data_IF_401239724706
#
_entry.id   IF_401239724706
#
_cell.length_a   1.000
_cell.length_b   1.000
_cell.length_c   1.000
_cell.angle_alpha   90.00
_cell.angle_beta   90.00
_cell.angle_gamma   90.00
#
_symmetry.space_group_name_H-M   'P 1'
#
loop_
_entity.id
_entity.type
_entity.pdbx_description
1 polymer ?
#
# COMPACT_ATOMS: atom_id res chain seq x y z
N UNK A 1 24.48 -0.38 -3.88
CA UNK A 1 24.62 0.74 -2.58
C UNK A 1 23.38 1.15 -3.33
N UNK A 2 22.10 0.86 -3.49
CA UNK A 2 20.57 1.48 -3.10
C UNK A 2 20.65 2.60 -2.72
N UNK A 3 20.35 3.30 -3.03
CA UNK A 3 19.94 4.70 -2.73
C UNK A 3 19.04 4.43 -1.29
N UNK A 4 19.51 4.22 0.09
CA UNK A 4 18.42 4.66 1.35
C UNK A 4 17.46 5.34 1.01
N UNK A 5 16.42 5.22 0.73
CA UNK A 5 15.21 5.60 0.78
C UNK A 5 14.48 5.81 2.31
N UNK A 6 15.46 6.37 3.60
CA UNK A 6 14.67 6.46 4.58
C UNK A 6 13.21 6.47 4.76
N UNK A 7 12.81 7.75 3.87
CA UNK A 7 11.45 8.05 3.89
C UNK A 7 11.34 8.74 2.82
N UNK A 8 9.90 9.04 2.14
CA UNK A 8 9.48 9.81 1.07
C UNK A 8 8.71 11.43 2.04
N UNK A 9 8.49 12.26 1.31
CA UNK A 9 8.03 13.28 1.73
C UNK A 9 7.23 13.95 0.67
N UNK A 10 6.22 13.99 0.27
CA UNK A 10 5.41 13.95 -0.95
C UNK A 10 4.21 15.72 -0.28
N UNK A 11 4.23 16.65 -1.31
CA UNK A 11 3.91 17.78 -1.16
C UNK A 11 2.26 17.85 -1.48
N UNK A 12 1.82 18.03 -0.40
CA UNK A 12 0.29 18.41 -0.70
C UNK A 12 -0.46 19.81 -1.27
N UNK A 13 -1.06 20.30 -2.20
CA UNK A 13 -1.17 21.12 -2.47
C UNK A 13 -2.99 21.09 -2.98
N UNK A 14 -3.54 22.10 -2.45
CA UNK A 14 -5.31 21.86 -2.14
C UNK A 14 -5.68 20.03 -2.08
N UNK A 15 -6.41 19.49 -2.48
CA UNK A 15 -6.53 18.02 -2.57
C UNK A 15 -5.68 16.86 -3.90
N UNK A 16 -4.41 17.75 -3.84
CA UNK A 16 -3.39 17.05 -4.87
C UNK A 16 -2.23 16.27 -4.60
N UNK A 17 -1.30 15.34 -4.35
CA UNK A 17 -0.34 15.35 -4.27
C UNK A 17 0.89 15.30 -5.17
N UNK A 18 2.11 15.83 -4.88
CA UNK A 18 3.31 16.35 -5.93
C UNK A 18 3.82 14.82 -5.92
N UNK A 19 4.04 14.85 -7.15
CA UNK A 19 5.11 13.83 -7.31
C UNK A 19 6.81 13.73 -6.52
N UNK A 20 7.45 13.08 -5.73
CA UNK A 20 8.44 13.38 -5.40
C UNK A 20 9.78 13.56 -6.15
N UNK A 21 11.24 14.07 -5.71
CA UNK A 21 12.12 14.34 -6.44
C UNK A 21 12.84 13.23 -7.40
N UNK A 22 12.65 11.87 -7.00
CA UNK A 22 13.45 10.89 -7.27
C UNK A 22 12.73 10.48 -8.41
N UNK A 23 11.47 10.48 -9.12
CA UNK A 23 10.80 10.21 -9.95
C UNK A 23 11.49 10.44 -11.16
N UNK A 24 11.76 9.24 -12.06
CA UNK A 24 12.79 9.91 -13.29
C UNK A 24 12.02 10.11 -14.00
N UNK A 25 12.72 11.62 -14.90
CA UNK A 25 12.07 12.77 -15.67
C UNK A 25 12.57 12.22 -17.06
N UNK A 26 13.30 11.10 -17.20
CA UNK A 26 13.80 10.72 -18.76
C UNK A 26 12.39 9.79 -19.17
N UNK A 27 12.18 10.29 -20.68
CA UNK A 27 10.66 9.36 -21.49
C UNK A 27 10.34 8.31 -21.19
N UNK A 28 11.70 7.68 -21.22
CA UNK A 28 11.66 5.92 -21.09
C UNK A 28 11.74 5.78 -19.44
N UNK A 29 11.25 6.55 -18.84
CA UNK A 29 11.15 5.90 -16.71
C UNK A 29 10.09 5.43 -16.83
N UNK A 30 9.86 4.13 -16.18
CA UNK A 30 8.55 3.96 -15.66
C UNK A 30 8.50 4.23 -14.37
N UNK A 31 7.24 4.54 -13.90
CA UNK A 31 7.25 5.59 -12.66
C UNK A 31 6.08 4.87 -12.33
N UNK A 32 5.22 4.60 -11.09
CA UNK A 32 4.38 4.42 -10.77
C UNK A 32 4.42 4.20 -8.86
N UNK A 33 2.85 4.48 -8.44
CA UNK A 33 2.49 4.05 -6.73
C UNK A 33 1.38 3.11 -6.72
N UNK A 34 1.46 2.18 -6.27
CA UNK A 34 0.38 0.94 -6.07
C UNK A 34 0.40 0.94 -4.73
N UNK A 35 -0.45 0.77 -4.01
CA UNK A 35 -1.24 0.15 -2.85
C UNK A 35 -0.96 -1.05 -3.07
N UNK A 36 -0.31 -1.58 -1.88
CA UNK A 36 -0.71 -2.81 -1.86
C UNK A 36 -2.06 -3.70 -0.97
N UNK A 37 -2.49 -4.50 -1.50
CA UNK A 37 -4.37 -4.87 -0.81
C UNK A 37 -3.92 -6.35 -0.27
N UNK A 38 -2.52 -6.94 -0.58
CA UNK A 38 -2.85 -8.16 -0.28
C UNK A 38 -1.42 -8.89 -0.57
N UNK A 39 -1.19 -10.14 -0.33
CA UNK A 39 -0.26 -10.89 -1.02
C UNK A 39 -0.72 -11.78 -2.26
N UNK A 40 0.14 -11.97 -3.37
CA UNK A 40 -0.25 -12.58 -4.08
C UNK A 40 0.72 -13.96 -4.24
N UNK A 41 0.23 -15.50 -4.41
CA UNK A 41 0.70 -16.06 -4.85
C UNK A 41 1.86 -16.39 -5.80
N UNK A 42 1.74 -15.77 -6.87
CA UNK A 42 2.36 -15.88 -7.65
C UNK A 42 3.13 -14.88 -8.33
N UNK A 43 2.39 -13.70 -7.52
CA UNK A 43 3.25 -12.13 -7.98
C UNK A 43 3.86 -11.36 -6.97
N UNK A 44 3.89 -12.14 -5.58
CA UNK A 44 4.53 -11.56 -4.52
C UNK A 44 3.22 -10.83 -3.54
N UNK A 45 2.73 -9.51 -4.44
CA UNK A 45 1.65 -8.11 -4.20
C UNK A 45 0.83 -8.65 -5.06
N UNK A 46 -0.61 -8.16 -4.23
CA UNK A 46 -1.38 -7.75 -5.02
C UNK A 46 -1.70 -6.27 -4.94
N UNK A 47 -1.79 -5.75 -6.00
CA UNK A 47 -1.62 -4.42 -6.04
C UNK A 47 -2.79 -3.47 -6.78
N UNK A 48 -3.04 -2.36 -6.22
CA UNK A 48 -3.82 -1.48 -6.93
C UNK A 48 -3.03 0.13 -7.32
N UNK A 49 -3.23 0.34 -8.39
CA UNK A 49 -1.76 1.25 -9.07
C UNK A 49 -2.93 2.18 -8.85
N UNK A 50 -2.47 3.67 -8.71
CA UNK A 50 -2.26 4.72 -8.17
C UNK A 50 -3.25 5.29 -9.72
N UNK A 51 -4.36 6.07 -9.95
CA UNK A 51 -3.83 6.69 -11.13
C UNK A 51 -3.58 8.17 -10.97
N UNK A 52 -3.07 9.11 -12.11
CA UNK A 52 -2.10 10.12 -12.22
C UNK A 52 -3.42 11.00 -12.67
N UNK A 53 -3.40 12.02 -12.21
CA UNK A 53 -4.39 12.89 -13.09
C UNK A 53 -3.14 14.46 -13.77
N UNK A 54 -3.48 15.46 -14.07
CA UNK A 54 -2.77 16.29 -14.42
C UNK A 54 -3.42 18.02 -14.03
N UNK A 55 -2.32 19.02 -12.97
CA UNK A 55 -2.56 20.24 -13.24
C UNK A 55 -1.79 20.87 -13.98
N UNK A 56 -2.34 21.52 -15.00
CA UNK A 56 -1.30 22.01 -16.24
C UNK A 56 -0.72 21.45 -16.71
N UNK A 57 0.28 20.93 -16.31
CA UNK A 57 1.49 20.78 -17.19
C UNK A 57 1.98 19.28 -15.96
N UNK A 58 1.64 19.64 -15.25
CA UNK A 58 2.06 18.34 -13.84
C UNK A 58 1.19 16.92 -13.75
N UNK A 59 1.90 16.14 -13.49
CA UNK A 59 1.24 15.05 -13.13
C UNK A 59 1.34 14.88 -11.53
N UNK A 60 -0.35 14.42 -11.04
CA UNK A 60 -0.51 14.32 -9.89
C UNK A 60 -1.21 13.59 -9.58
N UNK A 61 -1.18 12.80 -7.89
CA UNK A 61 -2.34 11.85 -7.27
C UNK A 61 -2.96 12.41 -6.84
N UNK A 62 -4.24 12.18 -6.58
CA UNK A 62 -5.44 12.32 -5.64
C UNK A 62 -4.71 12.54 -4.13
N UNK A 63 -5.01 13.29 -3.52
CA UNK A 63 -4.50 12.79 -1.78
C UNK A 63 -5.55 11.85 -0.99
N UNK A 64 -6.87 11.78 -1.41
CA UNK A 64 -7.56 10.50 -1.04
C UNK A 64 -7.50 9.21 -1.45
N UNK A 65 -6.62 8.66 -2.74
CA UNK A 65 -5.70 7.43 -2.60
C UNK A 65 -4.60 7.51 -1.49
N UNK A 66 -4.10 8.33 -0.66
CA UNK A 66 -3.62 8.08 0.43
C UNK A 66 -4.25 7.77 1.85
N UNK A 67 -3.92 6.77 2.69
CA UNK A 67 -4.01 7.11 3.86
C UNK A 67 -3.00 6.12 4.73
N UNK A 68 -3.24 6.87 6.05
CA UNK A 68 -2.20 6.13 7.02
C UNK A 68 -2.83 4.80 7.24
N UNK A 69 -1.80 4.14 7.50
CA UNK A 69 -1.12 2.58 7.51
C UNK A 69 -1.29 1.96 6.66
N UNK A 70 -1.76 2.57 5.46
CA UNK A 70 -2.01 1.73 4.18
C UNK A 70 -0.48 1.77 3.57
N UNK A 71 0.12 0.95 2.74
CA UNK A 71 1.45 -0.10 2.39
C UNK A 71 1.14 0.74 0.48
N UNK A 72 2.24 1.11 0.34
CA UNK A 72 2.57 1.62 -1.20
C UNK A 72 3.79 0.74 -1.51
N UNK A 73 3.81 0.16 -2.70
CA UNK A 73 5.18 0.13 -3.57
C UNK A 73 5.04 1.16 -4.52
N UNK A 74 6.39 1.57 -4.21
CA UNK A 74 6.61 2.90 -5.30
C UNK A 74 7.81 2.48 -6.18
N UNK A 75 7.47 2.22 -7.31
CA UNK A 75 8.87 1.76 -8.41
C UNK A 75 9.12 3.55 -9.26
N UNK A 76 10.47 4.03 -9.19
CA UNK A 76 10.93 5.33 -10.29
C UNK A 76 12.45 4.11 -11.03
N UNK A 77 11.27 3.82 -11.77
CA UNK A 77 12.68 3.11 -12.81
C UNK A 77 13.38 3.61 -14.28
N UNK A 78 14.36 3.41 -14.35
CA UNK A 78 14.71 3.62 -15.94
C UNK A 78 15.43 2.74 -16.50
N UNK A 79 14.75 2.17 -17.85
CA UNK A 79 14.48 0.52 -18.74
C UNK A 79 15.86 0.55 -19.04
N UNK A 80 17.06 1.84 -19.16
CA UNK A 80 18.17 1.61 -20.15
C UNK A 80 19.57 1.85 -19.35
N UNK A 81 19.50 0.78 -18.40
CA UNK A 81 21.27 0.15 -18.14
C UNK A 81 21.39 1.40 -16.76
N UNK A 82 22.10 0.53 -15.95
CA UNK A 82 22.57 1.22 -15.04
C UNK A 82 22.71 2.04 -14.18
N UNK A 83 21.40 2.86 -14.12
CA UNK A 83 21.33 4.09 -12.98
C UNK A 83 20.37 2.97 -11.75
N UNK A 84 20.41 2.83 -10.89
CA UNK A 84 19.64 2.56 -9.51
C UNK A 84 18.37 3.18 -9.46
N UNK A 85 17.28 2.43 -10.29
CA UNK A 85 15.79 2.97 -9.75
C UNK A 85 15.25 2.80 -7.91
N UNK A 86 14.13 3.07 -7.44
CA UNK A 86 13.45 3.33 -6.74
C UNK A 86 12.44 1.65 -7.12
N UNK A 87 12.69 0.80 -6.28
CA UNK A 87 11.76 0.06 -6.15
C UNK A 87 11.69 -0.59 -4.99
N UNK A 88 10.37 0.13 -3.93
CA UNK A 88 10.95 -0.45 -2.88
C UNK A 88 9.13 -0.30 -2.08
N UNK A 89 8.98 -0.77 -0.97
CA UNK A 89 7.85 -0.72 -0.29
C UNK A 89 7.84 0.62 0.80
N UNK A 90 6.52 1.24 1.52
CA UNK A 90 6.71 2.50 1.91
C UNK A 90 5.38 2.61 2.51
N UNK A 91 5.31 2.40 4.38
CA UNK A 91 3.79 2.65 5.01
C UNK A 91 3.90 4.72 5.13
N UNK A 92 2.47 4.43 4.96
CA UNK A 92 2.16 5.56 4.56
C UNK A 92 1.86 6.09 6.59
N UNK A 93 3.03 6.94 6.91
CA UNK A 93 3.21 7.19 8.56
C UNK A 93 1.95 8.40 8.87
N UNK A 94 1.80 9.22 8.12
CA UNK A 94 1.48 10.12 8.36
C UNK A 94 0.89 11.07 7.53
N UNK A 95 0.07 11.66 7.35
CA UNK A 95 -0.48 13.12 6.44
C UNK A 95 -0.94 14.01 7.10
N UNK A 96 -0.33 14.88 6.87
CA UNK A 96 -0.74 16.24 7.31
C UNK A 96 -1.42 17.73 6.53
N UNK A 97 -1.37 18.87 6.19
CA UNK A 97 -1.99 19.87 5.78
C UNK A 97 -1.12 19.63 4.62
N UNK A 98 0.24 19.71 4.45
CA UNK A 98 1.02 20.13 3.62
C UNK A 98 1.83 18.57 2.96
N UNK A 99 1.72 17.77 3.43
CA UNK A 99 2.30 16.29 3.34
C UNK A 99 2.17 15.25 3.44
N UNK A 100 2.29 14.35 2.27
CA UNK A 100 2.11 12.92 2.80
C UNK A 100 3.24 12.24 3.50
N UNK A 101 3.70 12.05 4.43
CA UNK A 101 5.31 11.00 4.54
C UNK A 101 4.62 9.40 4.66
N UNK A 102 6.05 8.61 3.70
CA UNK A 102 5.97 7.69 3.88
C UNK A 102 7.36 6.99 4.30
N UNK A 103 7.21 5.81 5.35
CA UNK A 103 8.91 5.42 5.41
C UNK A 103 8.62 3.71 4.99
N UNK A 104 9.99 3.76 4.78
CA UNK A 104 10.37 2.52 3.92
C UNK A 104 10.36 1.26 5.03
N UNK A 105 9.74 0.27 4.40
CA UNK A 105 9.30 -1.04 5.30
C UNK A 105 9.82 -2.12 4.99
N UNK A 106 10.67 -3.30 5.10
CA UNK A 106 10.60 -4.05 4.93
C UNK A 106 10.01 -5.09 3.73
N UNK A 107 10.69 -6.04 2.97
CA UNK A 107 9.38 -6.76 2.58
C UNK A 107 9.50 -7.30 3.48
N UNK A 108 10.16 -8.50 4.56
CA UNK A 108 9.51 -9.31 5.48
C UNK A 108 8.34 -8.53 6.50
N UNK A 109 8.42 -7.12 6.79
CA UNK A 109 6.82 -6.56 7.60
C UNK A 109 5.96 -6.64 6.75
N UNK A 110 6.17 -6.41 5.35
CA UNK A 110 4.96 -6.58 4.85
C UNK A 110 4.22 -7.56 4.98
N UNK A 111 5.18 -9.24 4.71
CA UNK A 111 4.02 -10.31 4.83
C UNK A 111 3.51 -10.55 5.84
N UNK A 112 4.36 -9.81 7.26
CA UNK A 112 3.50 -10.13 8.53
C UNK A 112 2.31 -9.51 8.62
N UNK A 113 2.17 -8.53 8.22
CA UNK A 113 0.71 -7.64 8.12
C UNK A 113 0.06 -7.96 7.30
N UNK A 114 0.26 -8.54 5.91
CA UNK A 114 -1.08 -9.26 5.24
C UNK A 114 -1.26 -10.83 5.74
N UNK A 115 -0.37 -11.47 6.04
CA UNK A 115 -0.63 -13.31 6.97
C UNK A 115 -1.18 -13.44 7.98
N UNK A 116 -1.12 -12.03 8.90
CA UNK A 116 -2.44 -11.75 10.12
C UNK A 116 -3.41 -11.29 9.45
N UNK A 117 -3.39 -10.89 8.45
CA UNK A 117 -5.07 -10.40 8.11
C UNK A 117 -5.76 -11.32 6.90
N UNK A 118 -5.04 -11.85 6.70
CA UNK A 118 -5.68 -13.44 5.88
C UNK A 118 -6.17 -14.49 6.80
N UNK A 119 -5.48 -14.79 8.02
CA UNK A 119 -6.25 -15.90 9.13
C UNK A 119 -7.40 -14.50 9.38
N UNK A 120 -7.31 -13.26 9.93
CA UNK A 120 -8.51 -12.91 10.31
C UNK A 120 -9.47 -13.13 9.81
N UNK A 121 -9.32 -12.75 8.12
CA UNK A 121 -10.31 -12.80 7.44
C UNK A 121 -10.91 -14.56 6.90
N UNK A 122 -10.49 -15.33 7.30
CA UNK A 122 -10.86 -16.54 7.06
C UNK A 122 -11.79 -16.99 8.39
N UNK A 123 -11.17 -16.29 9.29
CA UNK A 123 -11.99 -16.29 10.48
C UNK A 123 -12.95 -15.67 10.63
N UNK A 124 -13.16 -14.59 9.92
CA UNK A 124 -14.19 -13.54 10.11
C UNK A 124 -15.50 -14.14 8.92
N UNK A 125 -15.15 -14.38 8.26
CA UNK A 125 -15.92 -15.71 7.11
C UNK A 125 -16.27 -16.75 7.63
N UNK A 126 -15.92 -17.57 8.64
CA UNK A 126 -15.66 -18.60 8.98
C UNK A 126 -17.05 -18.02 10.05
N UNK A 127 -16.84 -17.11 10.59
CA UNK A 127 -17.96 -16.74 11.47
C UNK A 127 -18.84 -16.18 10.99
N UNK A 128 -18.88 -15.14 9.85
CA UNK A 128 -20.07 -14.81 8.91
C UNK A 128 -21.02 -16.37 8.88
N UNK A 129 -20.53 -17.25 7.99
CA UNK A 129 -20.98 -18.69 7.46
C UNK A 129 -21.96 -19.23 8.61
N UNK A 130 -20.90 -19.36 10.23
CA UNK A 130 -22.06 -20.09 11.29
C UNK A 130 -22.92 -19.07 11.55
N UNK A 131 -23.06 -17.55 11.28
CA UNK A 131 -24.03 -16.77 11.73
C UNK A 131 -25.54 -16.73 10.55
N UNK A 132 -25.37 -17.71 10.06
CA UNK A 132 -26.19 -17.39 8.44
C UNK A 132 -27.22 -18.67 9.11
N UNK A 133 -26.44 -19.57 9.99
CA UNK A 133 -26.93 -20.93 10.23
C UNK A 133 -27.18 -21.13 11.75
N UNK A 134 -26.68 -20.51 12.57
CA UNK A 134 -27.44 -20.34 14.29
C UNK A 134 -27.40 -18.66 14.40
N UNK A 135 -27.68 -18.50 15.43
CA UNK A 135 -27.96 -16.89 15.88
C UNK A 135 -26.75 -16.64 16.86
N UNK A 136 -26.27 -15.34 17.31
CA UNK A 136 -24.93 -15.32 17.38
C UNK A 136 -24.99 -15.71 18.89
N UNK A 137 -25.94 -16.27 19.70
CA UNK A 137 -25.78 -16.20 20.91
C UNK A 137 -25.81 -18.17 20.87
N UNK A 138 -26.42 -18.32 20.08
CA UNK A 138 -26.37 -20.26 19.92
C UNK A 138 -24.91 -20.66 19.73
N UNK A 139 -24.15 -19.50 18.33
CA UNK A 139 -22.90 -20.08 18.28
C UNK A 139 -22.02 -19.65 19.48
N UNK A 140 -22.04 -18.76 20.48
CA UNK A 140 -21.44 -18.63 21.54
C UNK A 140 -21.73 -19.80 22.75
N UNK A 141 -23.05 -20.40 23.10
CA UNK A 141 -22.55 -21.67 23.41
C UNK A 141 -22.10 -22.44 23.36
N UNK A 142 -21.89 -23.03 21.50
CA UNK A 142 -21.73 -23.88 20.84
C UNK A 142 -19.97 -24.01 21.17
N UNK A 143 -19.37 -22.42 20.96
CA UNK A 143 -18.04 -22.38 20.97
C UNK A 143 -17.64 -23.29 23.21
N UNK A 144 -18.42 -21.92 24.03
CA UNK A 144 -18.03 -22.64 25.01
C UNK A 144 -18.49 -23.95 25.53
N UNK A 145 -19.27 -25.01 24.54
CA UNK A 145 -19.43 -26.35 24.89
C UNK A 145 -18.49 -27.04 24.42
N UNK A 146 -18.01 -26.88 23.09
CA UNK A 146 -16.81 -27.70 22.39
C UNK A 146 -15.54 -26.90 21.81
N UNK A 147 -15.29 -25.92 22.27
CA UNK A 147 -14.10 -25.14 21.61
C UNK A 147 -12.97 -25.08 23.65
#
# INVERSE_FOLDING_TARGET
MTENFDGIRMEITSCFVRKHEYWEKRRRGKNWIARITGLDTRYGYKREFLETTRIGREKVFLLEDFHVGDIYEIASIYTSGTTKGLKDTFVCTEITETHVVLECIPQEEVLERYADQEENVAAQNLVQQLLKIVTKDEAVELIQVHG
#
